data_IF_847177249897
#
_entry.id   IF_847177249897
#
_cell.length_a   1.000
_cell.length_b   1.000
_cell.length_c   1.000
_cell.angle_alpha   90.00
_cell.angle_beta   90.00
_cell.angle_gamma   90.00
#
_symmetry.space_group_name_H-M   'P 1'
#
loop_
_entity.id
_entity.type
_entity.pdbx_description
1 polymer ?
#
# COMPACT_ATOMS: atom_id res chain seq x y z
N UNK A 1 13.79 -2.99 21.40
CA UNK A 1 14.02 -4.59 20.33
C UNK A 1 13.94 -3.98 19.03
N UNK A 2 14.68 -4.40 18.25
CA UNK A 2 14.96 -4.26 16.73
C UNK A 2 15.51 -5.37 15.93
N UNK A 3 15.55 -6.30 16.04
CA UNK A 3 15.76 -7.48 15.41
C UNK A 3 15.13 -7.88 13.94
N UNK A 4 14.84 -7.01 13.33
CA UNK A 4 14.09 -7.34 11.97
C UNK A 4 14.58 -5.73 11.10
N UNK A 5 15.45 -4.84 11.44
CA UNK A 5 15.45 -3.84 10.85
C UNK A 5 17.26 -3.54 9.88
N UNK A 6 17.12 -4.00 8.13
CA UNK A 6 18.00 -4.58 7.92
C UNK A 6 19.25 -2.84 7.56
N UNK A 7 20.46 -3.45 8.18
CA UNK A 7 21.62 -2.32 8.25
C UNK A 7 21.43 -1.01 7.16
N UNK A 8 22.06 -0.27 6.91
CA UNK A 8 22.00 0.90 6.28
C UNK A 8 21.11 1.91 5.42
N UNK A 9 19.69 1.79 6.00
CA UNK A 9 18.62 2.25 5.73
C UNK A 9 18.65 3.88 5.91
N UNK A 10 19.61 4.42 6.68
CA UNK A 10 19.64 5.66 7.24
C UNK A 10 20.34 6.83 6.68
N UNK A 11 21.24 6.39 5.75
CA UNK A 11 22.24 7.16 5.43
C UNK A 11 21.14 8.53 4.56
N UNK A 12 21.64 9.49 4.38
CA UNK A 12 20.96 10.77 4.11
C UNK A 12 20.92 11.02 2.19
N UNK A 13 21.53 9.87 1.39
CA UNK A 13 21.28 9.18 0.15
C UNK A 13 19.94 8.74 0.02
N UNK A 14 19.43 7.99 1.07
CA UNK A 14 17.95 7.37 1.37
C UNK A 14 17.12 7.99 1.25
N UNK A 15 16.78 9.20 1.74
CA UNK A 15 15.80 10.18 2.50
C UNK A 15 15.02 10.57 1.50
N UNK A 16 15.02 9.96 0.28
CA UNK A 16 13.94 10.70 -0.57
C UNK A 16 13.08 9.58 -1.83
N UNK A 17 12.77 8.41 -1.45
CA UNK A 17 11.83 7.83 -1.90
C UNK A 17 10.38 8.41 -2.11
N UNK A 18 10.18 8.78 -3.59
CA UNK A 18 9.32 10.31 -3.64
C UNK A 18 7.99 9.37 -3.13
N UNK A 19 7.66 8.51 -4.30
CA UNK A 19 6.31 7.25 -4.31
C UNK A 19 7.07 6.12 -4.32
N UNK A 20 6.87 5.75 -3.64
CA UNK A 20 7.13 3.66 -3.56
C UNK A 20 5.35 3.11 -3.86
N UNK A 21 5.66 1.77 -4.49
CA UNK A 21 4.45 1.52 -5.12
C UNK A 21 4.39 -0.39 -5.24
N UNK A 22 4.04 -0.96 -4.38
CA UNK A 22 3.93 -2.61 -4.29
C UNK A 22 2.76 -3.13 -4.92
N UNK A 23 2.60 -4.26 -5.46
CA UNK A 23 1.29 -4.78 -6.02
C UNK A 23 1.45 -6.29 -6.06
N UNK A 24 0.71 -6.58 -5.43
CA UNK A 24 0.79 -8.51 -5.40
C UNK A 24 -0.07 -9.22 -6.84
N UNK A 25 -0.74 -8.21 -7.07
CA UNK A 25 -1.50 -8.48 -8.54
C UNK A 25 -2.53 -9.19 -8.19
N UNK A 26 -3.25 -11.18 -8.92
CA UNK A 26 -4.48 -11.27 -8.25
C UNK A 26 -3.59 -12.49 -7.53
N UNK A 27 -3.88 -12.95 -6.36
CA UNK A 27 -3.55 -13.93 -5.22
C UNK A 27 -4.94 -14.76 -5.74
N UNK A 28 -4.64 -15.99 -6.02
CA UNK A 28 -5.26 -17.17 -6.32
C UNK A 28 -5.33 -17.84 -4.91
N UNK A 29 -6.37 -17.26 -3.90
CA UNK A 29 -6.55 -18.25 -2.74
C UNK A 29 -8.15 -18.63 -2.97
N UNK A 30 -7.90 -19.52 -1.97
CA UNK A 30 -9.79 -20.31 -1.88
C UNK A 30 -10.35 -19.02 -0.58
N UNK A 31 -11.72 -18.57 -1.66
CA UNK A 31 -12.43 -17.89 -1.05
C UNK A 31 -13.30 -18.10 0.07
N UNK A 32 -13.31 -19.95 0.36
CA UNK A 32 -13.86 -20.84 1.43
C UNK A 32 -13.10 -21.30 1.80
N UNK A 33 -12.99 -21.40 3.20
CA UNK A 33 -11.62 -22.53 3.98
C UNK A 33 -13.29 -23.36 5.17
N UNK A 34 -13.54 -24.23 4.84
CA UNK A 34 -14.85 -24.62 5.55
C UNK A 34 -16.01 -23.17 5.65
N UNK A 35 -16.60 -23.35 7.01
CA UNK A 35 -17.38 -22.25 7.01
C UNK A 35 -16.90 -20.68 7.10
N UNK A 36 -15.63 -20.73 7.03
CA UNK A 36 -15.02 -19.29 7.17
C UNK A 36 -15.16 -18.84 5.24
N UNK A 37 -15.08 -17.37 4.85
CA UNK A 37 -15.26 -16.76 4.17
C UNK A 37 -14.18 -15.79 3.84
N UNK A 38 -13.03 -15.94 2.84
CA UNK A 38 -12.29 -14.34 3.08
C UNK A 38 -13.27 -13.34 1.57
N UNK A 39 -13.67 -12.45 2.67
CA UNK A 39 -14.29 -11.10 2.52
C UNK A 39 -13.57 -10.23 1.77
N UNK A 40 -12.46 -9.64 1.77
CA UNK A 40 -11.07 -9.23 1.53
C UNK A 40 -9.71 -9.40 2.01
N UNK A 41 -8.74 -9.03 1.33
CA UNK A 41 -7.23 -9.14 1.89
C UNK A 41 -6.85 -7.90 1.58
N UNK A 42 -6.55 -7.32 2.63
CA UNK A 42 -5.67 -5.87 3.19
C UNK A 42 -4.43 -6.03 3.38
N UNK A 43 -3.23 -5.68 2.08
CA UNK A 43 -1.84 -5.46 2.74
C UNK A 43 -1.37 -4.30 2.95
N UNK A 44 -0.22 -4.32 4.29
CA UNK A 44 -0.46 -3.08 4.81
C UNK A 44 1.62 -2.91 4.18
N UNK A 45 1.71 -1.87 3.07
CA UNK A 45 3.36 -1.99 2.65
C UNK A 45 4.09 -1.47 3.47
N UNK A 46 3.73 -0.31 4.64
CA UNK A 46 4.38 0.49 5.27
C UNK A 46 5.76 -0.58 6.21
N UNK A 47 5.11 -2.06 6.51
CA UNK A 47 6.41 -2.47 7.12
C UNK A 47 7.20 -3.34 6.05
N UNK A 48 7.48 -2.88 5.18
CA UNK A 48 8.74 -3.64 4.34
C UNK A 48 9.40 -2.29 3.95
N UNK A 49 8.25 -0.99 3.52
CA UNK A 49 9.29 0.11 3.22
C UNK A 49 9.21 1.45 4.38
N UNK A 50 9.80 1.75 4.74
CA UNK A 50 9.48 2.39 5.90
C UNK A 50 9.27 3.74 5.13
N UNK A 51 8.03 4.24 6.17
CA UNK A 51 7.78 5.92 5.62
C UNK A 51 8.47 6.73 5.92
N UNK A 52 9.76 6.95 6.61
CA UNK A 52 10.40 8.19 6.38
C UNK A 52 11.59 8.13 5.42
N UNK A 53 11.27 7.34 4.63
CA UNK A 53 12.01 7.19 3.75
C UNK A 53 11.07 7.30 2.14
N UNK A 54 10.02 6.71 2.19
CA UNK A 54 8.77 7.46 1.66
C UNK A 54 8.02 7.90 1.71
N UNK A 55 7.58 8.94 1.03
CA UNK A 55 6.44 10.49 1.76
C UNK A 55 5.05 9.76 1.31
N UNK A 56 4.89 8.49 0.14
CA UNK A 56 3.56 7.74 -0.18
C UNK A 56 3.99 6.47 -0.41
N UNK A 57 3.40 5.73 0.17
CA UNK A 57 3.35 4.18 -0.17
C UNK A 57 1.72 3.61 -0.37
N UNK A 58 1.91 2.78 -2.24
CA UNK A 58 0.65 2.73 -2.58
C UNK A 58 0.89 1.09 -2.28
N UNK A 59 -0.40 0.69 -1.81
CA UNK A 59 -0.24 -0.97 -2.51
C UNK A 59 -1.59 -1.54 -2.78
N UNK A 60 -1.35 -2.32 -3.65
CA UNK A 60 -2.29 -3.40 -4.18
C UNK A 60 -2.43 -4.60 -4.15
N UNK A 61 -3.65 -5.35 -4.37
CA UNK A 61 -3.90 -6.61 -4.08
C UNK A 61 -5.15 -6.83 -4.53
N UNK A 62 -5.39 -7.65 -5.50
CA UNK A 62 -6.78 -8.16 -5.71
C UNK A 62 -6.67 -9.69 -5.42
N UNK A 63 -8.08 -9.91 -4.46
CA UNK A 63 -8.24 -11.40 -3.84
C UNK A 63 -9.68 -11.26 -3.72
N UNK A 64 -10.55 -12.31 -3.52
CA UNK A 64 -11.96 -13.06 -3.56
C UNK A 64 -12.46 -12.02 -4.59
N UNK A 65 -12.01 -11.79 -5.44
CA UNK A 65 -12.71 -10.77 -6.82
C UNK A 65 -12.75 -9.57 -6.60
N UNK A 66 -11.93 -8.71 -5.09
CA UNK A 66 -11.81 -7.36 -4.83
C UNK A 66 -10.62 -7.19 -4.97
N UNK A 67 -10.37 -5.48 -5.23
CA UNK A 67 -9.62 -4.92 -5.44
C UNK A 67 -9.10 -4.40 -4.08
N UNK A 68 -7.89 -4.11 -3.50
CA UNK A 68 -7.50 -3.51 -2.34
C UNK A 68 -7.03 -2.53 -2.80
N UNK A 69 -6.88 -1.58 -2.36
CA UNK A 69 -6.02 -0.24 -2.88
C UNK A 69 -5.60 0.62 -1.17
N UNK A 70 -4.44 0.19 -0.66
CA UNK A 70 -3.91 1.14 0.01
C UNK A 70 -2.98 2.08 -0.08
N UNK A 71 -2.96 3.30 0.79
CA UNK A 71 -2.25 4.38 0.83
C UNK A 71 -2.04 4.74 2.25
N UNK A 72 -0.34 4.43 2.46
CA UNK A 72 -0.25 4.83 3.63
C UNK A 72 1.17 5.95 3.78
N UNK A 73 1.37 6.64 4.40
CA UNK A 73 1.93 8.06 4.42
C UNK A 73 2.20 8.39 5.93
N UNK A 74 2.94 9.07 6.04
CA UNK A 74 4.01 10.03 7.59
C UNK A 74 3.25 11.22 7.20
N UNK A 75 2.33 11.36 8.60
CA UNK A 75 1.25 12.78 8.84
C UNK A 75 2.87 13.98 8.87
N UNK A 76 3.42 14.28 9.19
CA UNK A 76 4.64 14.57 9.33
C UNK A 76 5.36 15.41 8.17
N UNK A 77 5.05 14.23 7.10
CA UNK A 77 5.97 14.14 5.60
C UNK A 77 4.40 14.90 4.50
N UNK A 78 3.12 14.65 5.15
CA UNK A 78 2.00 14.68 3.65
C UNK A 78 1.16 15.17 5.04
N UNK A 79 0.03 16.12 4.36
CA UNK A 79 -1.20 16.56 4.71
C UNK A 79 -2.26 15.38 4.51
N UNK A 80 -3.04 15.39 5.27
CA UNK A 80 -4.26 14.13 5.31
C UNK A 80 -4.95 14.71 4.34
N UNK A 81 -4.87 15.57 3.73
CA UNK A 81 -6.36 16.39 2.72
C UNK A 81 -5.74 16.23 1.24
N UNK A 82 -4.43 16.28 0.96
CA UNK A 82 -3.55 16.02 -0.04
C UNK A 82 -4.11 14.62 -0.23
N UNK A 83 -3.58 14.12 0.50
CA UNK A 83 -3.53 12.63 0.63
C UNK A 83 -4.99 11.42 0.14
N UNK A 84 -6.32 12.27 0.78
CA UNK A 84 -7.15 12.05 0.53
C UNK A 84 -7.63 12.44 -1.45
N UNK A 85 -7.29 13.60 -1.48
CA UNK A 85 -7.51 14.04 -2.79
C UNK A 85 -6.86 12.80 -3.98
N UNK A 86 -5.19 12.30 -3.46
CA UNK A 86 -4.76 11.58 -4.16
C UNK A 86 -5.71 9.99 -3.87
N UNK A 87 -6.26 9.76 -3.24
CA UNK A 87 -6.92 8.53 -3.26
C UNK A 87 -8.18 8.29 -3.61
N UNK A 88 -8.93 9.69 -4.14
CA UNK A 88 -10.28 10.17 -4.58
C UNK A 88 -10.11 9.99 -6.07
N UNK A 89 -8.81 10.58 -6.63
CA UNK A 89 -8.23 10.41 -7.77
C UNK A 89 -7.91 9.01 -8.50
N UNK A 90 -7.35 8.22 -7.62
CA UNK A 90 -6.95 6.90 -8.11
C UNK A 90 -7.71 6.39 -7.92
N UNK A 91 -9.53 5.82 -7.57
CA UNK A 91 -10.32 5.49 -7.28
C UNK A 91 -11.35 6.09 -8.39
N UNK A 92 -10.88 7.22 -8.77
CA UNK A 92 -11.75 7.58 -10.16
C UNK A 92 -11.57 7.01 -11.36
N UNK A 93 -9.87 7.42 -11.57
CA UNK A 93 -9.40 6.61 -12.51
C UNK A 93 -9.66 5.12 -12.70
N UNK A 94 -9.28 4.08 -11.70
CA UNK A 94 -10.07 2.88 -11.91
C UNK A 94 -11.07 2.66 -12.11
N UNK A 95 -12.42 3.24 -11.82
CA UNK A 95 -13.53 3.22 -11.75
C UNK A 95 -13.83 3.47 -13.43
N UNK A 96 -13.34 4.48 -13.90
CA UNK A 96 -13.45 5.61 -15.37
C UNK A 96 -12.18 4.70 -16.22
N UNK A 97 -11.63 4.14 -15.95
CA UNK A 97 -10.66 3.03 -17.11
C UNK A 97 -11.19 2.04 -17.50
N UNK A 98 -12.42 1.98 -17.97
CA UNK A 98 -12.88 0.98 -18.92
C UNK A 98 -12.77 1.67 -20.55
N UNK A 99 -11.46 1.35 -20.67
CA UNK A 99 -11.64 1.27 -22.62
C UNK A 99 -12.08 -0.43 -22.75
#
# INVERSE_FOLDING_TARGET
MRILQRDHLESLQTKHWGTAITNLGRLDFPEKYGEITLDRFIMQPGGGIPLANANLVLGAVTCAGKLSLVLEYAEEAADAAVMRKIKDKAVEYLINSQG
#
